data_IF_473620764956
#
_entry.id   IF_473620764956
#
_cell.length_a   1.000
_cell.length_b   1.000
_cell.length_c   1.000
_cell.angle_alpha   90.00
_cell.angle_beta   90.00
_cell.angle_gamma   90.00
#
_symmetry.space_group_name_H-M   'P 1'
#
loop_
_entity.id
_entity.type
_entity.pdbx_description
1 polymer ?
#
# COMPACT_ATOMS: atom_id res chain seq x y z
N UNK A 1 -3.39 -1.53 3.50
CA UNK A 1 -3.35 -0.01 4.55
C UNK A 1 -4.16 0.53 5.69
N UNK A 2 -3.84 1.34 6.20
CA UNK A 2 -4.01 1.76 7.66
C UNK A 2 -4.27 3.13 7.71
N UNK A 3 -5.47 3.51 8.44
CA UNK A 3 -5.77 4.98 8.64
C UNK A 3 -6.27 4.48 10.38
N UNK A 4 -5.77 5.76 10.60
CA UNK A 4 -5.86 6.42 11.97
C UNK A 4 -6.23 8.15 12.44
N UNK A 5 -7.44 8.23 12.64
CA UNK A 5 -8.05 9.54 13.16
C UNK A 5 -7.56 10.00 14.47
N UNK A 6 -6.55 10.69 14.54
CA UNK A 6 -5.81 10.60 16.17
C UNK A 6 -5.57 12.53 16.72
N UNK A 7 -5.46 12.75 17.95
CA UNK A 7 -4.91 14.20 18.26
C UNK A 7 -6.43 14.94 18.18
N UNK A 8 -7.38 14.18 19.42
CA UNK A 8 -8.96 15.05 19.25
C UNK A 8 -9.55 15.29 17.68
N UNK A 9 -9.64 13.83 17.08
CA UNK A 9 -10.05 14.23 15.57
C UNK A 9 -9.43 15.48 14.34
N UNK A 10 -8.46 15.68 14.86
CA UNK A 10 -7.75 17.02 14.07
C UNK A 10 -6.77 16.30 12.97
N UNK A 11 -6.15 15.04 13.43
CA UNK A 11 -4.97 14.38 12.40
C UNK A 11 -5.12 13.32 11.82
N UNK A 12 -4.94 12.92 10.89
CA UNK A 12 -4.61 11.38 10.16
C UNK A 12 -3.91 10.69 9.96
N UNK A 13 -3.11 9.72 10.31
CA UNK A 13 -2.65 8.92 10.49
C UNK A 13 -2.83 7.75 8.92
N UNK A 14 -1.53 8.12 7.85
CA UNK A 14 -2.04 7.12 6.94
C UNK A 14 -0.66 6.11 6.84
N UNK A 15 -0.64 5.10 6.94
CA UNK A 15 0.09 4.10 6.50
C UNK A 15 -0.29 2.47 5.84
N UNK A 16 0.80 2.35 5.22
CA UNK A 16 0.75 1.51 3.62
C UNK A 16 2.14 0.74 3.60
N UNK A 17 2.25 -0.17 3.23
CA UNK A 17 3.32 -0.99 3.45
C UNK A 17 3.02 -1.62 1.62
N UNK A 18 4.02 -1.37 0.87
CA UNK A 18 4.50 -1.45 -0.46
C UNK A 18 5.58 -2.37 -1.34
N UNK A 19 5.60 -3.25 -2.30
CA UNK A 19 7.02 -3.43 -2.85
C UNK A 19 7.33 -2.65 -3.91
N UNK A 20 8.22 -2.68 -3.56
CA UNK A 20 9.30 -1.94 -5.14
C UNK A 20 9.55 0.03 -4.01
N UNK A 21 9.78 0.63 -5.47
CA UNK A 21 10.26 1.63 -5.46
C UNK A 21 9.09 3.11 -4.77
N UNK A 22 9.11 3.65 -4.16
CA UNK A 22 8.21 4.55 -3.31
C UNK A 22 7.81 5.67 -4.65
N UNK A 23 8.30 6.24 -5.81
CA UNK A 23 8.00 6.67 -6.90
C UNK A 23 6.39 5.77 -7.80
N UNK A 24 7.06 4.94 -7.97
CA UNK A 24 5.44 4.17 -8.67
C UNK A 24 4.28 3.86 -8.02
N UNK A 25 4.72 3.60 -6.89
CA UNK A 25 3.67 3.21 -5.87
C UNK A 25 2.88 4.69 -5.31
N UNK A 26 3.34 5.53 -5.14
CA UNK A 26 3.18 7.42 -5.26
C UNK A 26 1.65 7.33 -6.43
N UNK A 27 2.19 7.19 -7.68
CA UNK A 27 1.77 6.95 -9.00
C UNK A 27 0.36 6.13 -9.20
N UNK A 28 0.23 4.66 -8.50
CA UNK A 28 -0.95 4.01 -8.33
C UNK A 28 -1.73 4.71 -7.66
N UNK A 29 -1.74 5.53 -7.29
CA UNK A 29 -2.68 6.35 -6.03
C UNK A 29 -3.71 7.21 -7.30
N UNK A 30 -2.66 7.97 -8.00
CA UNK A 30 -3.53 8.52 -8.97
C UNK A 30 -3.80 8.54 -9.71
N UNK A 31 -3.60 6.99 -10.37
CA UNK A 31 -3.76 6.11 -11.50
C UNK A 31 -4.88 5.14 -11.27
N UNK A 32 -4.78 4.81 -10.05
CA UNK A 32 -5.78 3.18 -9.73
C UNK A 32 -6.87 3.49 -9.13
N UNK A 33 -6.44 4.46 -7.96
CA UNK A 33 -7.46 4.52 -7.07
C UNK A 33 -7.94 6.12 -6.44
N UNK A 34 -7.85 7.34 -7.74
CA UNK A 34 -7.57 8.42 -6.93
C UNK A 34 -8.79 9.24 -6.47
N UNK A 35 -10.13 8.80 -7.02
CA UNK A 35 -10.81 9.16 -6.25
C UNK A 35 -11.29 8.63 -4.78
N UNK A 36 -10.82 7.53 -4.32
CA UNK A 36 -10.72 7.33 -2.94
C UNK A 36 -9.81 8.24 -2.18
N UNK A 37 -8.76 8.58 -3.00
CA UNK A 37 -7.61 8.93 -2.35
C UNK A 37 -8.25 10.31 -1.92
N UNK A 38 -8.85 11.14 -3.04
CA UNK A 38 -9.46 12.63 -2.93
C UNK A 38 -10.29 12.72 -1.65
N UNK A 39 -11.24 11.53 -1.59
CA UNK A 39 -12.28 11.32 -0.58
C UNK A 39 -11.13 11.01 0.69
N UNK A 40 -10.23 10.80 1.07
CA UNK A 40 -9.92 10.34 2.17
C UNK A 40 -8.89 11.50 2.62
N UNK A 41 -8.33 12.13 2.05
CA UNK A 41 -7.48 13.07 1.99
C UNK A 41 -8.10 14.78 1.64
N UNK A 42 -9.00 14.48 1.16
CA UNK A 42 -9.81 16.05 1.14
C UNK A 42 -9.87 16.93 1.82
N UNK A 43 -10.34 16.32 3.09
CA UNK A 43 -10.60 17.50 4.48
C UNK A 43 -8.92 17.69 5.21
N UNK A 44 -7.81 17.02 4.53
CA UNK A 44 -6.82 17.70 5.12
C UNK A 44 -6.16 18.83 4.58
N UNK A 45 -6.00 19.79 5.84
CA UNK A 45 -5.68 21.46 5.10
C UNK A 45 -4.18 21.36 4.54
N UNK A 46 -4.66 21.76 3.27
CA UNK A 46 -3.23 22.14 2.05
C UNK A 46 -3.29 20.33 1.50
N UNK A 47 -4.06 19.78 1.51
CA UNK A 47 -3.75 18.52 0.32
C UNK A 47 -4.11 19.64 -1.29
N UNK A 48 -3.15 19.15 -2.07
CA UNK A 48 -3.62 19.45 -3.79
C UNK A 48 -4.39 18.66 -4.26
N UNK A 49 -5.08 17.78 -3.76
CA UNK A 49 -5.40 16.31 -4.64
C UNK A 49 -4.52 15.77 -5.42
N UNK A 50 -4.52 14.71 -5.68
CA UNK A 50 -3.93 13.33 -5.83
C UNK A 50 -3.39 13.36 -7.02
N UNK A 51 -4.16 13.78 -8.31
CA UNK A 51 -3.84 14.23 -9.50
C UNK A 51 -2.95 15.46 -9.56
N UNK A 52 -2.79 16.36 -8.19
CA UNK A 52 -2.07 17.95 -8.84
C UNK A 52 -0.51 17.33 -8.77
N UNK A 53 0.18 18.37 -9.57
CA UNK A 53 1.58 18.00 -9.72
C UNK A 53 2.83 18.08 -8.91
N UNK A 54 2.15 18.87 -7.99
CA UNK A 54 3.07 19.06 -6.54
C UNK A 54 2.55 18.09 -5.57
N UNK A 55 1.84 16.79 -5.94
CA UNK A 55 1.38 16.14 -4.51
C UNK A 55 2.56 15.27 -4.13
N UNK A 56 3.74 14.83 -4.99
CA UNK A 56 4.66 14.28 -4.55
C UNK A 56 5.43 14.90 -3.36
N UNK A 57 5.51 15.91 -3.65
CA UNK A 57 6.43 17.36 -2.66
C UNK A 57 5.65 17.28 -1.15
N UNK A 58 4.01 17.77 -1.66
CA UNK A 58 3.11 17.48 -0.69
C UNK A 58 3.19 16.38 0.13
N UNK A 59 3.52 14.82 -0.07
CA UNK A 59 3.58 14.06 0.43
C UNK A 59 4.67 13.72 1.31
N UNK A 60 6.27 14.32 0.23
CA UNK A 60 7.52 14.09 0.93
C UNK A 60 7.41 15.11 2.20
N UNK A 61 6.75 16.06 2.03
CA UNK A 61 6.89 17.18 3.26
C UNK A 61 5.78 16.69 4.59
N UNK A 62 5.35 15.66 4.49
CA UNK A 62 4.27 15.38 5.29
C UNK A 62 4.47 14.13 6.07
N UNK A 63 5.68 13.48 5.13
CA UNK A 63 5.75 12.13 5.16
C UNK A 63 6.36 11.86 6.64
N UNK A 64 6.50 10.99 7.36
CA UNK A 64 7.32 10.41 8.75
C UNK A 64 7.94 9.18 8.63
N UNK A 65 9.35 9.18 7.90
CA UNK A 65 9.84 7.80 7.76
C UNK A 65 9.98 7.16 9.09
N UNK A 66 9.55 5.78 8.55
CA UNK A 66 9.94 4.54 9.86
C UNK A 66 11.13 4.70 10.26
N UNK A 67 11.54 4.48 11.61
CA UNK A 67 12.55 4.09 12.33
C UNK A 67 12.94 2.42 12.29
N UNK A 68 11.79 1.97 12.18
CA UNK A 68 12.27 0.24 12.19
C UNK A 68 10.90 -0.26 11.11
N UNK A 69 11.16 -1.07 10.35
CA UNK A 69 9.60 -1.90 9.74
C UNK A 69 10.09 -3.39 10.04
N UNK A 70 9.09 -4.35 10.54
CA UNK A 70 9.14 -6.15 10.04
C UNK A 70 8.75 -6.10 9.05
N UNK A 71 9.20 -6.81 8.59
CA UNK A 71 9.28 -8.00 7.19
C UNK A 71 9.28 -9.39 7.85
N UNK A 72 8.23 -10.20 7.72
CA UNK A 72 8.09 -11.51 8.42
C UNK A 72 9.01 -12.48 6.82
N UNK A 73 8.96 -11.50 5.73
CA UNK A 73 9.42 -12.14 4.72
C UNK A 73 10.09 -10.95 3.68
N UNK A 74 11.24 -10.79 4.28
CA UNK A 74 12.17 -9.83 3.95
C UNK A 74 12.60 -9.90 2.24
N UNK A 75 13.14 -11.13 1.81
CA UNK A 75 13.33 -11.83 0.45
C UNK A 75 12.65 -11.81 -0.65
N UNK A 76 11.00 -11.71 -0.29
CA UNK A 76 9.62 -12.33 -1.16
C UNK A 76 8.84 -10.66 -1.00
N UNK A 77 8.64 -10.59 -2.45
CA UNK A 77 7.20 -9.98 -2.87
C UNK A 77 6.03 -10.31 -2.53
N UNK A 78 4.69 -9.68 -2.51
CA UNK A 78 3.36 -9.96 -2.51
C UNK A 78 3.30 -10.86 -3.72
N UNK A 79 3.73 -10.50 -4.98
CA UNK A 79 3.63 -11.44 -6.23
C UNK A 79 4.30 -12.67 -6.05
N UNK A 80 5.52 -12.98 -4.98
CA UNK A 80 6.30 -14.19 -5.17
C UNK A 80 4.98 -15.10 -4.22
N UNK A 81 4.77 -14.38 -2.93
CA UNK A 81 3.88 -14.86 -1.89
C UNK A 81 2.39 -15.59 -3.04
N UNK A 82 2.01 -14.93 -4.06
CA UNK A 82 0.82 -14.73 -4.76
C UNK A 82 1.57 -16.27 -5.50
N UNK A 83 2.33 -16.24 -6.16
CA UNK A 83 2.85 -17.62 -7.32
C UNK A 83 3.02 -18.76 -5.99
N UNK A 84 3.82 -18.50 -5.01
CA UNK A 84 4.16 -19.79 -4.28
C UNK A 84 2.19 -20.09 -4.16
N UNK A 85 1.29 -19.80 -3.43
CA UNK A 85 -0.22 -19.83 -3.07
C UNK A 85 -0.53 -20.65 -4.36
N UNK A 86 -0.49 -20.34 -5.13
CA UNK A 86 -0.99 -20.89 -6.78
C UNK A 86 0.02 -22.43 -6.75
N UNK A 87 0.69 -22.20 -7.14
CA UNK A 87 1.96 -22.90 -7.11
C UNK A 87 0.99 -24.76 -6.23
N UNK A 88 1.07 -24.00 -4.69
CA UNK A 88 0.71 -24.86 -3.76
C UNK A 88 -0.79 -25.69 -3.77
N UNK A 89 -1.76 -24.96 -4.41
CA UNK A 89 -3.28 -25.58 -5.00
C UNK A 89 -3.03 -26.28 -5.75
N UNK A 90 -2.45 -25.98 -6.83
CA UNK A 90 -2.12 -27.01 -8.03
C UNK A 90 -1.36 -28.28 -7.50
N UNK A 91 -0.18 -28.17 -6.82
CA UNK A 91 0.48 -29.77 -6.31
C UNK A 91 -0.70 -30.02 -5.26
N UNK A 92 -1.69 -29.64 -4.67
CA UNK A 92 -2.45 -30.19 -3.83
C UNK A 92 -3.53 -30.83 -4.29
N UNK A 93 -4.06 -30.41 -5.60
CA UNK A 93 -4.75 -31.13 -6.30
C UNK A 93 -4.40 -32.46 -7.40
N UNK A 94 -3.23 -32.30 -7.44
CA UNK A 94 -2.58 -33.26 -8.23
C UNK A 94 -2.03 -34.53 -7.06
N UNK A 95 -1.64 -34.43 -5.97
CA UNK A 95 -1.54 -35.24 -5.06
C UNK A 95 -2.82 -35.41 -4.57
N UNK A 96 -3.92 -34.69 -4.62
CA UNK A 96 -5.33 -35.69 -4.06
C UNK A 96 -5.54 -36.34 -5.50
N UNK A 97 -5.60 -36.58 -7.11
CA UNK A 97 -5.75 -37.26 -8.19
C UNK A 97 -4.92 -38.52 -7.95
N UNK A 98 -3.56 -38.15 -7.56
CA UNK A 98 -2.80 -39.51 -7.74
C UNK A 98 -2.67 -40.49 -6.38
N UNK A 99 -3.80 -40.12 -5.06
CA UNK A 99 -3.94 -40.87 -4.47
C UNK A 99 -5.58 -41.36 -4.61
N UNK A 100 -6.20 -41.39 -5.24
CA UNK A 100 -7.70 -41.60 -5.64
C UNK A 100 -7.26 -42.79 -6.64
#
# INVERSE_FOLDING_TARGET
>A
MRYVIFDNDTRLLFTSTFDGAWDPYIDDFATKIPDTIDMIFGEIEGFPGIRSPGIKDWIVKHQVSAQYFYSAYPSSSVRDVWKALKVKGGLDTLLDQASS
#
